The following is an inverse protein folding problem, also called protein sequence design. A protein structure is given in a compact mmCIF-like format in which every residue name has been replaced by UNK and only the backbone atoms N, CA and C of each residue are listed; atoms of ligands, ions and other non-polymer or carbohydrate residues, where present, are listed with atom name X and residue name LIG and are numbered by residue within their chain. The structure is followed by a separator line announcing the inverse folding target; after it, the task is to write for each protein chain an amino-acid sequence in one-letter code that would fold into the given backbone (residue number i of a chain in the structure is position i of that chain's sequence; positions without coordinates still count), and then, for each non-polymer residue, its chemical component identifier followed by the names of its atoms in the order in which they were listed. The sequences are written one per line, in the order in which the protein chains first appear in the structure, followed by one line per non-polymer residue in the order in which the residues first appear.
data_IF_773653189921
#
_entry.id   IF_773653189921
#
_cell.length_a   1.000
_cell.length_b   1.000
_cell.length_c   1.000
_cell.angle_alpha   90.00
_cell.angle_beta   90.00
_cell.angle_gamma   90.00
#
_symmetry.space_group_name_H-M   'P 1'
#
loop_
_entity.id
_entity.type
_entity.pdbx_description
1 polymer ?
#
# COMPACT_ATOMS: atom_id res chain seq x y z
N UNK A 1 19.79 -18.64 7.24
CA UNK A 1 19.26 -17.13 7.79
C UNK A 1 17.53 -17.29 7.11
N UNK A 2 16.59 -17.06 8.02
CA UNK A 2 15.41 -16.87 7.58
C UNK A 2 15.17 -15.69 7.14
N UNK A 3 14.46 -15.71 5.66
CA UNK A 3 14.30 -14.48 5.17
C UNK A 3 13.26 -13.22 6.19
N UNK A 4 13.91 -12.55 5.58
CA UNK A 4 13.26 -11.17 6.19
C UNK A 4 11.52 -11.46 5.85
N UNK A 5 11.28 -11.61 5.00
CA UNK A 5 9.93 -11.92 4.16
C UNK A 5 9.17 -12.59 4.83
N UNK A 6 9.92 -14.12 5.49
CA UNK A 6 8.62 -14.55 6.62
C UNK A 6 8.10 -14.49 7.53
N UNK A 7 8.92 -13.14 8.16
CA UNK A 7 8.92 -12.85 9.57
C UNK A 7 8.44 -11.16 9.63
N UNK A 8 7.60 -10.77 8.00
CA UNK A 8 7.12 -9.20 7.77
C UNK A 8 6.03 -9.00 8.61
N UNK A 9 5.40 -8.88 9.59
CA UNK A 9 4.41 -8.19 9.49
C UNK A 9 3.23 -7.22 8.70
N UNK A 10 3.90 -6.44 8.30
CA UNK A 10 3.24 -5.94 6.99
C UNK A 10 2.85 -7.36 6.15
N UNK A 11 3.27 -7.85 5.61
CA UNK A 11 2.81 -9.26 4.81
C UNK A 11 1.97 -10.44 5.57
N UNK A 12 2.33 -10.14 6.69
CA UNK A 12 1.13 -11.16 7.64
C UNK A 12 -0.35 -10.25 7.44
N UNK A 13 -0.50 -9.02 8.34
CA UNK A 13 -1.52 -7.86 8.34
C UNK A 13 -1.95 -7.93 6.85
N UNK A 14 -1.01 -7.83 5.68
CA UNK A 14 -2.34 -7.95 4.23
C UNK A 14 -3.12 -9.68 3.89
N UNK A 15 -1.86 -10.33 4.04
CA UNK A 15 -2.68 -12.05 3.82
C UNK A 15 -3.91 -12.38 5.36
N UNK A 16 -4.16 -11.51 5.77
CA UNK A 16 -4.84 -11.55 6.76
C UNK A 16 -6.12 -10.77 6.41
N UNK A 17 -6.34 -9.88 5.26
CA UNK A 17 -7.31 -9.04 4.84
C UNK A 17 -7.44 -9.64 3.47
N UNK A 18 -9.00 -10.65 3.18
CA UNK A 18 -8.98 -10.89 2.06
C UNK A 18 -9.30 -10.66 0.43
N UNK A 19 -10.13 -9.01 1.42
CA UNK A 19 -10.01 -8.15 -0.15
C UNK A 19 -8.55 -7.63 -1.01
N UNK A 20 -7.43 -8.01 -0.09
CA UNK A 20 -6.04 -7.44 -0.75
C UNK A 20 -5.19 -8.43 -0.62
N UNK A 21 -5.52 -9.83 -0.26
CA UNK A 21 -4.21 -10.64 0.21
C UNK A 21 -3.65 -11.16 -1.06
N UNK A 22 -4.62 -11.30 -2.03
CA UNK A 22 -4.19 -11.71 -3.64
C UNK A 22 -3.37 -11.03 -4.44
N UNK A 23 -3.15 -9.65 -4.00
CA UNK A 23 -2.38 -8.41 -4.27
C UNK A 23 -1.26 -8.11 -3.77
N UNK A 24 -0.66 -8.77 -3.12
CA UNK A 24 0.92 -9.16 -2.30
C UNK A 24 1.83 -9.39 -3.06
N UNK A 25 2.81 -8.92 -3.55
CA UNK A 25 3.84 -8.88 -4.35
C UNK A 25 5.43 -8.61 -3.46
N UNK A 26 5.91 -9.09 -3.75
CA UNK A 26 7.28 -8.59 -3.33
C UNK A 26 7.98 -7.28 -4.07
N UNK A 27 8.82 -6.77 -3.13
CA UNK A 27 9.50 -5.64 -3.35
C UNK A 27 8.69 -4.21 -4.15
N UNK A 28 8.67 -3.62 -5.10
CA UNK A 28 7.52 -3.15 -5.55
C UNK A 28 6.87 -3.49 -6.96
N UNK A 29 6.84 -5.32 -6.98
CA UNK A 29 6.35 -5.49 -7.50
C UNK A 29 4.52 -5.05 -8.67
N UNK A 30 3.88 -4.56 -7.30
CA UNK A 30 2.82 -4.47 -7.36
C UNK A 30 2.02 -3.14 -7.66
N UNK A 31 3.06 -2.18 -7.91
CA UNK A 31 3.40 -0.71 -8.39
C UNK A 31 3.42 -0.89 -9.93
N UNK A 32 2.70 -0.63 -10.87
CA UNK A 32 2.93 -0.28 -11.92
C UNK A 32 3.90 0.21 -12.32
N UNK A 33 4.60 0.00 -13.75
CA UNK A 33 5.69 0.52 -13.73
C UNK A 33 5.73 1.97 -14.57
N UNK A 34 4.25 2.43 -15.05
CA UNK A 34 4.32 3.94 -15.40
C UNK A 34 4.17 4.95 -13.73
N UNK A 35 4.05 4.02 -12.65
CA UNK A 35 4.20 4.89 -11.37
C UNK A 35 5.55 4.42 -10.75
N UNK A 36 5.86 3.45 -10.76
CA UNK A 36 7.50 3.47 -10.25
C UNK A 36 8.68 4.31 -10.27
N UNK A 37 8.20 4.91 -11.35
CA UNK A 37 9.00 6.72 -12.10
C UNK A 37 8.95 7.53 -11.34
N UNK A 38 8.26 7.59 -10.36
CA UNK A 38 7.34 8.49 -9.25
C UNK A 38 8.23 8.44 -7.97
N UNK A 39 8.68 7.24 -7.41
CA UNK A 39 9.26 6.69 -6.10
C UNK A 39 10.92 6.56 -6.22
N UNK A 40 11.49 7.37 -5.29
CA UNK A 40 12.78 7.29 -4.91
C UNK A 40 12.88 6.12 -3.61
N UNK A 41 13.54 4.86 -3.48
CA UNK A 41 13.60 4.20 -2.76
C UNK A 41 15.26 4.68 -2.55
N UNK A 42 15.14 4.78 -1.05
CA UNK A 42 16.68 5.21 -0.61
C UNK A 42 17.36 3.69 -0.33
N UNK A 43 16.59 2.65 0.30
CA UNK A 43 17.14 0.99 0.48
C UNK A 43 16.13 0.11 0.53
N UNK A 44 16.49 -0.22 -1.35
CA UNK A 44 15.68 -1.31 -1.74
C UNK A 44 15.53 -2.42 -1.38
N UNK A 45 16.63 -3.30 -0.37
CA UNK A 45 16.97 -4.47 0.87
C UNK A 45 15.82 -3.99 2.02
N UNK A 46 15.02 -2.73 2.24
CA UNK A 46 14.58 -2.78 3.31
C UNK A 46 12.71 -2.72 2.99
N UNK A 47 12.14 -3.01 1.69
CA UNK A 47 11.32 -3.24 0.85
C UNK A 47 10.28 -4.89 1.36
N UNK A 48 9.89 -4.64 2.18
CA UNK A 48 9.01 -6.06 2.42
C UNK A 48 8.16 -6.39 1.44
N UNK A 49 7.28 -5.53 0.52
CA UNK A 49 6.07 -6.14 -0.16
C UNK A 49 5.35 -4.82 -0.32
N UNK A 50 4.81 -5.15 -1.51
CA UNK A 50 3.56 -3.96 -1.88
C UNK A 50 2.07 -4.73 -2.51
N UNK A 51 0.85 -3.76 -2.51
CA UNK A 51 0.19 -3.99 -2.95
C UNK A 51 -0.72 -3.03 -3.63
N UNK A 52 -1.10 -3.29 -4.95
CA UNK A 52 -2.01 -3.04 -5.60
C UNK A 52 -3.66 -2.37 -5.45
N UNK A 53 -3.68 -1.51 -3.65
CA UNK A 53 -5.10 -1.31 -3.71
C UNK A 53 -6.42 -1.02 -4.49
N UNK A 54 -5.93 0.10 -5.15
CA UNK A 54 -6.92 0.23 -6.40
C UNK A 54 -7.48 -0.58 -7.26
N UNK A 55 -6.76 -1.87 -7.72
CA UNK A 55 -6.87 -2.54 -8.34
C UNK A 55 -7.90 -4.04 -7.56
N UNK A 56 -6.95 -4.44 -6.45
CA UNK A 56 -7.50 -5.58 -5.76
C UNK A 56 -8.89 -5.17 -5.46
N UNK A 57 -9.26 -3.70 -5.10
CA UNK A 57 -10.56 -3.41 -4.28
C UNK A 57 -11.60 -2.97 -5.75
N UNK A 58 -11.21 -2.84 -6.55
CA UNK A 58 -11.85 -1.98 -7.69
C UNK A 58 -13.34 -3.08 -8.00
N UNK A 59 -13.13 -4.52 -7.82
CA UNK A 59 -14.28 -5.35 -7.99
C UNK A 59 -15.50 -5.46 -7.24
N UNK A 60 -14.87 -4.70 -5.56
CA UNK A 60 -15.59 -4.76 -4.39
C UNK A 60 -16.77 -3.56 -4.60
N UNK A 61 -15.69 -2.17 -4.54
CA UNK A 61 -16.03 -0.69 -4.33
C UNK A 61 -15.79 -0.30 -5.68
N UNK A 62 -16.50 -0.68 -6.86
CA UNK A 62 -16.13 0.03 -8.12
C UNK A 62 -16.37 1.67 -8.13
N UNK A 63 -16.80 2.23 -7.29
CA UNK A 63 -17.30 3.57 -7.44
C UNK A 63 -16.36 4.46 -6.23
N UNK A 64 -15.61 3.77 -5.86
CA UNK A 64 -14.73 4.41 -4.38
C UNK A 64 -13.73 5.44 -4.50
N UNK A 65 -13.53 5.81 -4.38
CA UNK A 65 -12.17 6.99 -4.26
C UNK A 65 -11.16 6.30 -3.24
N UNK A 66 -10.47 4.72 -4.58
CA UNK A 66 -10.08 4.26 -3.70
C UNK A 66 -8.12 4.76 -3.85
N UNK A 67 -7.53 4.22 -2.84
CA UNK A 67 -5.83 4.41 -2.38
C UNK A 67 -5.08 3.65 -3.35
N UNK A 68 -4.18 3.96 -4.37
CA UNK A 68 -3.60 3.67 -5.34
C UNK A 68 -2.75 2.12 -4.65
N UNK A 69 -1.54 2.51 -3.48
CA UNK A 69 -0.93 1.51 -2.80
C UNK A 69 -0.85 1.54 -1.55
N UNK A 70 -0.46 0.00 -1.19
CA UNK A 70 0.44 -0.11 -0.31
C UNK A 70 2.03 -0.09 0.02
N UNK A 71 2.54 -0.33 0.33
CA UNK A 71 4.10 -0.85 1.03
C UNK A 71 4.73 -0.80 2.14
N UNK A 72 5.38 -1.93 1.99
CA UNK A 72 5.61 -2.66 3.29
C UNK A 72 7.31 -1.99 3.69
N UNK A 73 7.78 -1.34 4.15
CA UNK A 73 9.07 -0.86 4.40
C UNK A 73 9.81 -1.51 5.78
N UNK A 74 11.14 -1.81 5.92
CA UNK A 74 11.59 -1.87 7.49
C UNK A 74 12.86 -0.64 7.17
N UNK A 75 12.39 0.26 8.34
CA UNK A 75 13.82 1.64 8.59
C UNK A 75 14.12 0.46 9.34
N UNK A 76 15.68 0.94 9.19
CA UNK A 76 16.85 0.56 10.61
C UNK A 76 16.73 1.10 11.98
N UNK A 77 16.09 2.18 11.71
CA UNK A 77 15.62 3.00 12.52
C UNK A 77 14.30 2.91 13.51
N UNK A 78 13.72 1.73 13.59
CA UNK A 78 12.59 1.38 13.95
C UNK A 78 12.50 -0.11 14.30
N UNK A 79 12.02 -0.51 15.13
CA UNK A 79 12.24 -1.65 15.93
C UNK A 79 10.48 -2.44 14.71
N UNK A 80 10.00 -1.64 14.18
CA UNK A 80 8.50 -2.24 13.65
C UNK A 80 8.56 -1.62 12.52
N UNK A 81 7.63 -2.49 11.05
CA UNK A 81 7.75 -2.33 10.19
C UNK A 81 6.76 -1.20 9.92
N UNK A 82 6.96 -0.42 8.43
CA UNK A 82 5.96 0.96 8.67
C UNK A 82 4.99 0.51 7.30
N UNK A 83 4.23 0.90 7.15
CA UNK A 83 3.47 1.09 5.65
C UNK A 83 3.65 2.19 5.14
N UNK A 84 3.69 2.57 3.93
CA UNK A 84 4.00 3.77 2.97
C UNK A 84 2.25 3.60 2.36
N UNK A 85 1.69 4.42 2.53
CA UNK A 85 0.86 4.59 1.70
C UNK A 85 0.74 5.58 0.46
N UNK A 86 0.71 5.47 -0.69
CA UNK A 86 1.34 5.85 -2.04
C UNK A 86 0.04 6.17 -2.72
N UNK A 87 -0.14 7.30 -3.07
CA UNK A 87 -1.30 8.12 -3.92
C UNK A 87 -0.47 8.73 -5.67
N UNK A 88 -0.63 8.27 -6.11
CA UNK A 88 -0.15 8.91 -7.70
C UNK A 88 -0.83 9.73 -8.24
N UNK A 89 -1.33 11.10 -8.34
CA UNK A 89 -2.00 11.71 -8.88
C UNK A 89 -1.57 12.80 -9.47
N UNK A 90 -1.97 13.66 -10.43
CA UNK A 90 -1.95 15.06 -11.48
C UNK A 90 -1.87 15.84 -9.94
N UNK A 91 -1.15 16.93 -10.06
CA UNK A 91 -0.64 18.15 -9.24
C UNK A 91 -1.45 19.37 -10.13
N UNK A 92 -2.66 19.36 -10.44
CA UNK A 92 -3.59 20.15 -10.54
C UNK A 92 -4.54 20.85 -9.97
N UNK A 93 -4.67 21.91 -10.08
CA UNK A 93 -6.12 22.35 -9.05
C UNK A 93 -6.95 22.21 -9.51
N UNK A 94 -7.31 22.26 -7.67
CA UNK A 94 -8.65 21.51 -7.75
C UNK A 94 -8.58 20.00 -7.30
N UNK A 95 -7.30 19.67 -7.28
CA UNK A 95 -7.24 17.47 -7.12
C UNK A 95 -7.34 17.67 -5.24
N UNK A 96 -6.43 18.33 -4.59
CA UNK A 96 -6.67 18.38 -3.39
C UNK A 96 -7.73 18.09 -2.54
N UNK A 97 -9.05 17.98 -3.15
CA UNK A 97 -10.00 17.46 -3.11
C UNK A 97 -10.27 16.12 -3.18
N UNK A 98 -9.64 15.68 -4.35
CA UNK A 98 -10.08 13.97 -4.77
C UNK A 98 -9.08 13.30 -3.27
N UNK A 99 -7.79 13.78 -3.65
CA UNK A 99 -7.00 13.16 -2.43
C UNK A 99 -7.58 13.16 -1.36
N UNK A 100 -8.53 14.01 -0.58
CA UNK A 100 -8.69 14.09 0.83
C UNK A 100 -10.10 13.37 0.86
N UNK A 101 -10.68 12.87 -0.48
CA UNK A 101 -11.73 12.40 -0.48
C UNK A 101 -11.65 10.71 -0.39
N UNK A 102 -10.25 9.99 -0.78
CA UNK A 102 -9.68 9.35 -0.65
C UNK A 102 -8.57 8.70 0.35
N UNK A 103 -8.07 9.80 0.71
CA UNK A 103 -7.44 9.62 2.11
C UNK A 103 -8.90 9.09 3.72
N UNK A 104 -9.93 9.95 3.39
CA UNK A 104 -11.40 9.54 4.32
C UNK A 104 -11.50 8.00 4.07
N UNK A 105 -11.82 7.99 2.81
CA UNK A 105 -12.21 6.37 2.24
C UNK A 105 -11.17 5.29 3.08
N UNK A 106 -9.93 5.94 2.79
CA UNK A 106 -8.70 4.77 3.19
C UNK A 106 -8.81 4.79 4.53
N UNK A 107 -9.19 5.32 5.62
CA UNK A 107 -9.27 5.31 7.13
C UNK A 107 -10.47 4.76 7.65
N UNK A 108 -11.68 5.13 6.79
CA UNK A 108 -12.68 4.21 7.10
C UNK A 108 -12.62 2.59 6.73
N UNK A 109 -12.14 2.49 5.48
CA UNK A 109 -11.83 0.81 5.05
C UNK A 109 -10.97 0.04 6.20
N UNK A 110 -10.07 1.19 6.51
CA UNK A 110 -8.88 0.23 7.20
C UNK A 110 -9.41 -0.25 8.30
N UNK A 111 -10.11 0.83 9.06
CA UNK A 111 -11.28 0.24 10.57
C UNK A 111 -12.02 -0.33 10.34
N UNK A 112 -12.53 -0.84 9.39
CA UNK A 112 -13.69 -1.56 9.29
C UNK A 112 -12.77 -3.35 8.75
N UNK A 113 -11.76 -3.30 7.64
CA UNK A 113 -11.09 -4.43 7.39
C UNK A 113 -9.97 -4.54 7.79
N UNK A 114 -9.30 -3.61 7.96
CA UNK A 114 -7.71 -3.88 7.72
C UNK A 114 -7.00 -3.24 8.94
N UNK A 115 -7.63 -3.42 10.01
CA UNK A 115 -6.80 -2.52 11.62
C UNK A 115 -5.82 -2.71 12.10
N UNK A 116 -4.88 -4.37 11.56
CA UNK A 116 -3.55 -4.35 11.19
C UNK A 116 -2.72 -3.52 10.78
N UNK A 117 -2.89 -2.60 9.48
CA UNK A 117 -1.99 -2.16 8.85
C UNK A 117 -2.57 -0.36 8.33
#
# INVERSE_FOLDING_TARGET
MGSRRSKSEFRRAVLDVPAIAGGLCDGLQAVRTADKRHLRISVPESLVGSVDVDSTLKTAFPNAPRWDYAIGYHCSNRKVEVVYWVEIHPASDGEIKVVLAKLEWLRGWLRENANRL
#
